data_IF_018160195412
#
_entry.id   IF_018160195412
#
_cell.length_a   1.000
_cell.length_b   1.000
_cell.length_c   1.000
_cell.angle_alpha   90.00
_cell.angle_beta   90.00
_cell.angle_gamma   90.00
#
_symmetry.space_group_name_H-M   'P 1'
#
loop_
_entity.id
_entity.type
_entity.pdbx_description
1 polymer ?
#
# COMPACT_ATOMS: atom_id res chain seq x y z
N UNK A 1 -0.08 -10.46 6.94
CA UNK A 1 -0.03 -10.40 5.43
C UNK A 1 0.29 -8.91 5.54
N UNK A 2 2.14 -9.29 4.43
CA UNK A 2 2.59 -7.90 3.76
C UNK A 2 2.81 -7.78 2.41
N UNK A 3 2.78 -6.27 2.44
CA UNK A 3 2.45 -6.12 1.03
C UNK A 3 3.72 -4.59 0.95
N UNK A 4 4.65 -4.55 -0.48
CA UNK A 4 5.09 -3.13 -0.07
C UNK A 4 4.28 -2.04 -1.46
N UNK A 5 5.00 -1.30 -0.71
CA UNK A 5 4.18 0.11 -1.45
C UNK A 5 4.71 1.35 -2.24
N UNK A 6 4.46 1.59 -3.26
CA UNK A 6 5.04 2.50 -3.99
C UNK A 6 4.61 3.80 -4.51
N UNK A 7 5.04 4.80 -4.67
CA UNK A 7 4.16 5.94 -4.88
C UNK A 7 4.67 6.41 -6.16
N UNK A 8 4.21 6.10 -7.19
CA UNK A 8 4.16 6.04 -8.71
C UNK A 8 4.10 7.31 -9.12
N UNK A 9 2.75 8.45 -9.07
CA UNK A 9 3.43 9.61 -8.84
C UNK A 9 1.99 10.33 -7.51
N UNK A 10 1.56 12.00 -7.63
CA UNK A 10 1.05 12.66 -6.77
C UNK A 10 -0.64 11.80 -6.57
N UNK A 11 -1.20 10.93 -7.44
CA UNK A 11 -2.74 10.28 -7.63
C UNK A 11 -2.51 9.11 -7.13
N UNK A 12 -1.58 8.69 -7.53
CA UNK A 12 -1.00 7.31 -7.60
C UNK A 12 -0.23 6.37 -7.09
N UNK A 13 -0.31 4.83 -6.35
CA UNK A 13 0.70 4.37 -5.53
C UNK A 13 -0.07 2.80 -5.92
N UNK A 14 0.77 2.45 -6.13
CA UNK A 14 1.27 0.65 -6.75
C UNK A 14 1.57 0.26 -5.24
N UNK A 15 -0.03 -1.24 -5.03
CA UNK A 15 0.66 -1.57 -4.08
C UNK A 15 0.90 -3.22 -4.55
N UNK A 16 1.93 -3.91 -4.32
CA UNK A 16 2.87 -5.07 -4.29
C UNK A 16 2.22 -6.12 -3.03
N UNK A 17 2.45 -7.09 -4.15
CA UNK A 17 1.64 -8.26 -3.09
C UNK A 17 2.48 -9.63 -3.46
N UNK A 18 2.92 -10.39 -1.98
CA UNK A 18 3.97 -11.49 -1.96
C UNK A 18 3.75 -12.45 -3.24
N UNK A 19 2.63 -12.24 -3.96
CA UNK A 19 1.86 -13.70 -4.97
C UNK A 19 3.01 -13.41 -6.07
N UNK A 20 3.64 -11.80 -6.55
CA UNK A 20 4.39 -10.91 -7.34
C UNK A 20 2.98 -10.15 -8.52
N UNK A 21 1.56 -10.24 -7.37
CA UNK A 21 0.72 -9.32 -7.90
C UNK A 21 0.75 -7.85 -7.77
N UNK A 22 0.49 -6.58 -8.56
CA UNK A 22 0.23 -5.46 -8.08
C UNK A 22 -1.19 -5.09 -8.44
N UNK A 23 -1.23 -4.11 -7.96
CA UNK A 23 -2.64 -3.23 -7.87
C UNK A 23 -1.82 -1.99 -8.20
N UNK A 24 -2.82 -0.72 -8.72
CA UNK A 24 -2.57 0.77 -8.62
C UNK A 24 -3.66 1.16 -8.25
N UNK A 25 -3.15 2.40 -7.07
CA UNK A 25 -4.68 2.59 -6.72
C UNK A 25 -4.69 3.81 -6.50
N UNK A 26 -5.37 4.52 -6.82
CA UNK A 26 -5.78 6.08 -6.42
C UNK A 26 -5.27 6.75 -4.74
N UNK A 27 -5.46 7.43 -4.57
CA UNK A 27 -4.81 7.92 -3.08
C UNK A 27 -6.56 7.80 -2.27
N UNK A 28 -7.43 7.71 -3.00
CA UNK A 28 -9.14 7.57 -2.09
C UNK A 28 -8.52 5.79 -1.93
N UNK A 29 -8.65 5.22 -2.83
CA UNK A 29 -8.34 3.59 -2.88
C UNK A 29 -7.34 3.24 -2.04
N UNK A 30 -6.14 3.49 -1.90
CA UNK A 30 -5.28 3.19 -1.20
C UNK A 30 -5.84 3.60 0.36
N UNK A 31 -6.47 4.44 0.92
CA UNK A 31 -6.67 5.17 1.49
C UNK A 31 -7.69 3.68 2.76
N UNK A 32 -9.36 3.45 1.84
CA UNK A 32 -10.06 2.46 1.20
C UNK A 32 -8.93 1.36 2.44
N UNK A 33 -8.00 0.54 1.07
CA UNK A 33 -7.33 -0.36 1.41
C UNK A 33 -6.64 -0.58 2.95
N UNK A 34 -5.64 0.78 3.41
CA UNK A 34 -5.24 0.54 4.34
C UNK A 34 -6.04 0.42 5.70
N UNK A 35 -7.14 1.31 5.55
CA UNK A 35 -7.96 0.92 6.97
C UNK A 35 -8.75 -0.52 6.51
N UNK A 36 -9.25 -0.75 5.79
CA UNK A 36 -9.33 -2.32 5.32
C UNK A 36 -8.80 -3.56 6.35
N UNK A 37 -7.28 -3.33 6.19
CA UNK A 37 -6.04 -3.81 7.00
C UNK A 37 -5.65 -3.44 8.41
N UNK A 38 -6.22 -2.52 8.84
CA UNK A 38 -6.53 -1.54 10.17
C UNK A 38 -5.00 -1.09 10.21
N UNK A 39 -4.26 -0.28 9.01
CA UNK A 39 -3.13 0.45 8.82
C UNK A 39 -3.59 1.88 8.62
N UNK A 40 -3.64 2.22 10.03
CA UNK A 40 -3.82 3.96 10.05
C UNK A 40 -3.02 4.83 9.39
N UNK A 41 -1.35 4.52 9.10
CA UNK A 41 -0.60 5.37 9.00
C UNK A 41 0.43 4.75 8.25
N UNK A 42 0.51 5.34 6.84
CA UNK A 42 1.54 4.39 5.89
C UNK A 42 2.53 5.43 6.08
N UNK A 43 3.81 5.85 6.70
CA UNK A 43 4.91 6.61 6.75
C UNK A 43 5.62 6.45 5.49
N UNK A 44 5.22 7.83 4.48
CA UNK A 44 5.84 7.77 3.25
C UNK A 44 7.02 7.67 2.50
N UNK A 45 8.07 6.91 3.53
CA UNK A 45 9.02 6.54 3.42
C UNK A 45 9.90 5.45 3.66
N UNK A 46 8.78 4.24 3.90
CA UNK A 46 9.20 3.00 4.54
C UNK A 46 8.75 1.55 3.70
N UNK A 47 9.87 0.84 3.46
CA UNK A 47 9.30 -0.38 2.91
C UNK A 47 8.30 -1.48 4.11
N UNK A 48 7.41 -1.36 4.47
CA UNK A 48 6.75 -1.80 5.36
C UNK A 48 5.83 -2.99 5.24
N UNK A 49 7.28 -4.04 5.66
CA UNK A 49 7.01 -5.21 5.95
C UNK A 49 6.22 -5.39 7.12
N UNK A 50 4.94 -5.32 6.74
CA UNK A 50 3.57 -5.64 7.66
C UNK A 50 3.42 -7.33 7.81
N UNK A 51 4.87 -7.33 8.79
CA UNK A 51 4.83 -8.70 9.43
C UNK A 51 3.27 -8.91 10.75
N UNK A 52 2.69 -9.86 10.73
CA UNK A 52 1.48 -10.49 11.58
C UNK A 52 1.92 -10.45 13.09
#
# INVERSE_FOLDING_TARGET
MSFNINRINPNQTQVFFHDGRFETLTNEELEEFLLQMGISEVDGTTEQSVID
#
